data_IF_640719878378
#
_entry.id   IF_640719878378
#
_cell.length_a   1.000
_cell.length_b   1.000
_cell.length_c   1.000
_cell.angle_alpha   90.00
_cell.angle_beta   90.00
_cell.angle_gamma   90.00
#
_symmetry.space_group_name_H-M   'P 1'
#
loop_
_entity.id
_entity.type
_entity.pdbx_description
1 polymer ?
#
# COMPACT_ATOMS: atom_id res chain seq x y z
N UNK A 1 25.96 -56.95 19.28
CA UNK A 1 26.23 -55.52 19.21
C UNK A 1 24.95 -55.12 18.36
N UNK A 2 23.90 -53.82 19.19
CA UNK A 2 22.87 -53.98 18.92
C UNK A 2 23.29 -52.01 18.79
N UNK A 3 23.11 -51.85 17.04
CA UNK A 3 23.48 -50.41 17.09
C UNK A 3 22.31 -49.46 17.24
N UNK A 4 22.43 -48.66 18.15
CA UNK A 4 21.22 -47.41 18.40
C UNK A 4 21.41 -46.70 17.55
N UNK A 5 20.75 -46.51 16.54
CA UNK A 5 21.05 -45.09 15.68
C UNK A 5 20.26 -44.15 16.46
N UNK A 6 20.74 -42.70 16.80
CA UNK A 6 20.08 -41.65 17.07
C UNK A 6 18.69 -41.01 15.98
N UNK A 7 18.27 -40.76 16.48
CA UNK A 7 16.85 -40.34 15.69
C UNK A 7 17.31 -38.73 16.14
N UNK A 8 17.41 -37.87 14.80
CA UNK A 8 17.63 -36.65 14.97
C UNK A 8 16.69 -35.86 14.54
N UNK A 9 15.67 -35.71 15.66
CA UNK A 9 14.54 -34.77 15.76
C UNK A 9 14.74 -33.06 15.34
N UNK A 10 14.77 -32.95 13.76
CA UNK A 10 14.35 -32.12 13.32
C UNK A 10 13.30 -30.84 14.02
N UNK A 11 14.05 -30.03 14.68
CA UNK A 11 12.79 -28.61 15.02
C UNK A 11 12.89 -28.42 13.66
N UNK A 12 11.97 -28.07 13.51
CA UNK A 12 11.04 -26.70 12.29
C UNK A 12 10.61 -25.98 13.42
N UNK A 13 11.57 -24.60 13.08
CA UNK A 13 11.06 -23.38 13.54
C UNK A 13 10.06 -22.90 13.00
N UNK A 14 8.51 -22.87 13.84
CA UNK A 14 7.59 -22.16 13.35
C UNK A 14 8.36 -20.94 13.56
N UNK A 15 8.63 -20.45 11.81
CA UNK A 15 8.54 -18.96 12.01
C UNK A 15 7.20 -18.29 11.78
N UNK A 16 6.78 -17.86 13.41
CA UNK A 16 5.83 -16.94 13.17
C UNK A 16 5.46 -15.96 12.42
N UNK A 17 4.35 -15.78 11.55
CA UNK A 17 4.85 -15.21 10.75
C UNK A 17 4.61 -13.46 11.18
N UNK A 18 5.71 -12.62 10.55
CA UNK A 18 5.49 -11.00 11.21
C UNK A 18 4.41 -10.67 10.52
N UNK A 19 3.20 -10.68 11.39
CA UNK A 19 2.13 -9.73 11.59
C UNK A 19 2.63 -8.53 10.42
N UNK A 20 1.60 -8.26 9.57
CA UNK A 20 2.08 -7.02 8.68
C UNK A 20 1.65 -5.76 9.75
N UNK A 21 2.28 -4.92 9.45
CA UNK A 21 2.22 -3.99 10.96
C UNK A 21 1.65 -2.57 9.69
N UNK A 22 0.76 -2.01 9.51
CA UNK A 22 0.23 -0.99 9.30
C UNK A 22 0.57 -0.03 9.77
N UNK A 23 0.98 1.23 9.54
CA UNK A 23 1.52 2.49 10.27
C UNK A 23 1.29 3.70 9.95
N UNK A 24 1.18 4.69 10.12
CA UNK A 24 1.11 5.94 9.55
C UNK A 24 2.22 6.51 10.48
N UNK A 25 3.14 7.46 9.61
CA UNK A 25 3.68 8.48 10.38
C UNK A 25 3.28 9.99 9.70
N UNK A 26 3.23 11.18 10.81
CA UNK A 26 2.78 12.10 9.78
C UNK A 26 3.66 13.50 10.62
N UNK A 27 4.05 14.61 10.23
CA UNK A 27 4.97 15.49 10.63
C UNK A 27 3.83 17.00 10.18
N UNK A 28 3.45 18.01 11.12
CA UNK A 28 2.73 19.44 10.36
C UNK A 28 3.76 20.17 11.03
N UNK A 29 4.59 20.98 10.46
CA UNK A 29 5.42 21.68 11.26
C UNK A 29 6.43 21.56 12.32
N UNK A 30 6.34 21.92 13.46
CA UNK A 30 7.09 21.22 14.71
C UNK A 30 6.69 19.87 15.16
N UNK A 31 5.30 19.62 15.03
CA UNK A 31 4.29 18.36 15.49
C UNK A 31 4.62 17.21 14.67
N UNK A 32 5.11 15.96 15.56
CA UNK A 32 4.80 14.72 14.69
C UNK A 32 3.79 14.00 15.67
N UNK A 33 3.80 12.66 14.72
CA UNK A 33 2.77 11.87 15.34
C UNK A 33 3.34 10.59 14.57
N UNK A 34 2.96 9.21 15.01
CA UNK A 34 2.90 8.02 14.46
C UNK A 34 1.72 7.02 14.88
N UNK A 35 0.78 6.36 14.20
CA UNK A 35 -0.01 5.41 14.60
C UNK A 35 0.38 4.27 14.30
N UNK A 36 -0.06 3.06 14.98
CA UNK A 36 0.08 1.70 14.49
C UNK A 36 -1.29 0.80 14.47
N UNK A 37 -1.26 0.28 13.51
CA UNK A 37 -2.73 -0.44 13.59
C UNK A 37 -3.28 -1.39 14.90
N UNK A 38 -4.45 -1.42 14.94
CA UNK A 38 -5.01 -2.25 16.43
C UNK A 38 -4.31 -0.93 17.56
N UNK A 39 -3.56 0.01 17.62
CA UNK A 39 -3.08 0.67 18.78
C UNK A 39 -4.38 1.49 19.44
N UNK A 40 -5.20 1.05 20.04
CA UNK A 40 -6.23 2.01 20.85
C UNK A 40 -6.24 3.32 21.14
N UNK A 41 -4.66 3.90 21.50
CA UNK A 41 -4.69 4.90 21.72
C UNK A 41 -4.82 6.42 20.85
N UNK A 42 -4.71 6.10 19.11
CA UNK A 42 -4.97 6.69 18.03
C UNK A 42 -5.08 5.66 17.02
N UNK A 43 -6.33 4.54 16.89
CA UNK A 43 -6.38 3.99 15.87
C UNK A 43 -7.67 3.78 16.47
N UNK A 44 -8.85 4.05 15.75
CA UNK A 44 -10.89 4.05 16.58
C UNK A 44 -10.83 3.07 15.56
N UNK A 45 -10.74 1.72 15.06
CA UNK A 45 -10.76 0.52 14.08
C UNK A 45 -10.29 -0.60 14.56
N UNK A 46 -10.85 -1.14 15.17
CA UNK A 46 -10.20 -2.28 15.86
C UNK A 46 -9.81 -3.43 15.07
N UNK A 47 -10.00 -3.22 13.28
CA UNK A 47 -10.20 -4.45 12.39
C UNK A 47 -8.57 -4.38 11.89
N UNK A 48 -8.07 -5.15 11.68
CA UNK A 48 -6.71 -5.72 11.43
C UNK A 48 -6.76 -5.21 9.99
N UNK A 49 -5.72 -4.31 9.49
CA UNK A 49 -5.64 -3.90 8.35
C UNK A 49 -6.02 -2.90 7.80
N UNK A 50 -6.69 -2.13 9.16
CA UNK A 50 -7.93 -1.07 8.68
C UNK A 50 -7.33 0.55 10.04
N UNK A 51 -6.40 1.29 10.04
CA UNK A 51 -5.98 1.92 10.24
C UNK A 51 -7.32 3.58 10.67
N UNK A 52 -7.73 3.69 11.59
CA UNK A 52 -8.57 4.95 11.43
C UNK A 52 -8.04 6.01 12.46
N UNK A 53 -7.85 7.07 12.24
CA UNK A 53 -7.67 8.25 12.72
C UNK A 53 -8.80 8.98 12.69
N UNK A 54 -9.17 9.78 14.06
CA UNK A 54 -10.26 10.66 14.82
C UNK A 54 -10.17 11.86 15.38
N UNK A 55 -10.05 12.86 14.97
CA UNK A 55 -9.63 14.08 15.55
C UNK A 55 -8.29 14.04 15.97
N UNK A 56 -7.10 13.92 14.94
CA UNK A 56 -6.31 13.71 15.28
C UNK A 56 -6.08 14.93 14.98
N UNK A 57 -4.81 15.88 16.09
CA UNK A 57 -3.98 17.34 15.71
C UNK A 57 -2.88 17.69 16.39
N UNK A 58 -1.67 17.95 15.27
CA UNK A 58 -0.36 18.03 15.13
C UNK A 58 -0.20 19.04 14.56
N UNK A 59 0.62 19.86 15.45
CA UNK A 59 1.25 21.03 15.60
C UNK A 59 0.34 21.98 14.60
N UNK A 60 -1.13 21.67 15.39
CA UNK A 60 -2.36 22.87 14.98
C UNK A 60 -2.90 22.71 13.24
N UNK A 61 -2.60 21.21 13.05
CA UNK A 61 -3.19 20.79 11.82
C UNK A 61 -4.22 19.25 12.15
N UNK A 62 -5.48 19.61 11.98
CA UNK A 62 -6.60 18.50 12.04
C UNK A 62 -6.37 17.27 10.81
N UNK A 63 -6.30 16.17 11.62
CA UNK A 63 -5.95 14.76 10.72
C UNK A 63 -7.35 13.80 10.86
N UNK A 64 -8.25 14.08 9.67
CA UNK A 64 -8.91 12.52 10.16
C UNK A 64 -8.83 11.92 8.76
N UNK A 65 -9.38 10.20 8.34
CA UNK A 65 -9.60 9.29 7.82
C UNK A 65 -8.90 8.10 8.24
N UNK A 66 -8.94 7.30 6.99
CA UNK A 66 -8.64 6.02 7.65
C UNK A 66 -7.66 5.43 6.25
N UNK A 67 -6.91 4.12 6.57
CA UNK A 67 -5.74 3.44 5.57
C UNK A 67 -6.23 1.92 5.66
N UNK A 68 -6.23 1.69 4.33
CA UNK A 68 -6.75 -0.25 4.70
C UNK A 68 -5.45 -0.88 3.96
N UNK A 69 -5.01 -2.08 4.55
CA UNK A 69 -4.09 -3.08 3.20
C UNK A 69 -4.46 -3.94 3.27
N UNK A 70 -4.02 -4.84 2.33
CA UNK A 70 -4.51 -6.32 2.41
C UNK A 70 -3.69 -7.12 2.71
N UNK A 71 -2.15 -6.40 3.48
CA UNK A 71 -1.32 -7.51 3.74
C UNK A 71 -2.01 -8.19 5.25
N UNK A 72 -1.20 -9.53 5.13
CA UNK A 72 -1.82 -10.08 6.37
C UNK A 72 -3.23 -10.82 6.34
N UNK A 73 -3.92 -10.52 5.18
CA UNK A 73 -5.23 -11.00 5.05
C UNK A 73 -5.63 -12.35 4.58
N UNK A 74 -5.36 -13.25 5.07
CA UNK A 74 -5.28 -14.82 4.99
C UNK A 74 -6.79 -15.06 3.98
N UNK A 75 -6.84 -14.21 2.88
CA UNK A 75 -7.96 -14.63 2.06
C UNK A 75 -7.43 -15.13 1.06
N UNK A 76 -7.01 -16.53 0.81
CA UNK A 76 -6.72 -17.40 -0.12
C UNK A 76 -6.87 -17.11 -1.95
N UNK A 77 -7.70 -16.37 -1.72
CA UNK A 77 -7.45 -15.87 -3.10
C UNK A 77 -7.16 -14.52 -3.75
N UNK A 78 -6.61 -14.14 -2.50
CA UNK A 78 -5.88 -12.42 -3.03
C UNK A 78 -4.72 -12.48 -4.50
N UNK A 79 -4.95 -11.88 -5.87
CA UNK A 79 -4.55 -12.27 -7.23
C UNK A 79 -3.87 -10.30 -6.51
N UNK A 80 -4.16 -10.00 -5.55
CA UNK A 80 -3.46 -8.50 -5.97
C UNK A 80 -3.19 -8.36 -4.45
N UNK A 81 -2.50 -7.17 -3.88
CA UNK A 81 -1.47 -6.82 -2.47
C UNK A 81 -1.93 -4.91 -2.98
N UNK A 82 -2.68 -4.73 -1.66
CA UNK A 82 -3.26 -2.96 -1.86
C UNK A 82 -2.94 -2.57 -0.60
N UNK A 83 -2.20 -1.27 -0.98
CA UNK A 83 -2.29 -0.03 0.51
C UNK A 83 -2.94 0.70 -0.31
N UNK A 84 -4.10 1.54 0.53
CA UNK A 84 -4.71 2.33 0.29
C UNK A 84 -5.47 3.62 1.40
N UNK A 85 -5.14 4.85 1.04
CA UNK A 85 -5.97 6.29 1.59
C UNK A 85 -7.07 6.13 1.29
N UNK A 86 -8.33 5.44 1.95
CA UNK A 86 -9.72 5.28 1.71
C UNK A 86 -10.11 6.66 1.83
N UNK A 87 -9.70 8.11 2.73
CA UNK A 87 -10.17 9.30 2.90
C UNK A 87 -8.89 9.95 3.80
N UNK A 88 -8.77 10.72 3.39
CA UNK A 88 -7.40 11.60 4.24
C UNK A 88 -8.44 13.27 4.18
N UNK A 89 -8.68 13.68 5.17
CA UNK A 89 -8.63 15.01 5.23
C UNK A 89 -7.74 15.87 5.94
N UNK A 90 -7.25 16.73 5.75
CA UNK A 90 -5.85 17.58 6.46
C UNK A 90 -6.83 18.97 6.43
N UNK A 91 -6.41 19.53 7.56
CA UNK A 91 -7.30 20.78 7.69
C UNK A 91 -6.12 21.54 8.56
N UNK A 92 -5.63 22.47 8.28
CA UNK A 92 -4.29 24.02 8.83
C UNK A 92 -5.44 24.48 9.87
N UNK A 93 -5.40 24.59 10.76
CA UNK A 93 -5.79 25.51 11.44
C UNK A 93 -5.07 27.14 11.83
N UNK A 94 -3.54 26.57 11.68
CA UNK A 94 -3.12 27.85 12.07
C UNK A 94 -2.89 29.01 11.05
N UNK A 95 -2.58 30.07 11.76
CA UNK A 95 -2.81 31.23 11.03
C UNK A 95 -1.23 31.85 9.91
N UNK A 96 -0.62 30.71 9.75
CA UNK A 96 0.48 30.74 8.64
C UNK A 96 0.53 29.37 7.86
N UNK A 97 1.33 29.16 7.05
CA UNK A 97 1.69 27.87 5.69
C UNK A 97 2.48 26.83 7.15
N UNK A 98 2.08 25.73 6.72
CA UNK A 98 2.19 24.74 7.58
C UNK A 98 3.26 23.58 6.52
N UNK A 99 4.42 23.28 6.89
CA UNK A 99 5.11 22.29 6.02
C UNK A 99 4.62 20.93 6.31
N UNK A 100 4.39 19.83 5.64
CA UNK A 100 3.93 18.61 6.19
C UNK A 100 4.91 17.11 5.59
N UNK A 101 4.75 16.49 6.26
CA UNK A 101 5.21 15.11 5.84
C UNK A 101 4.41 14.14 6.17
N UNK A 102 3.95 13.21 5.08
CA UNK A 102 3.11 12.03 5.83
C UNK A 102 3.37 10.69 5.31
N UNK A 103 3.81 9.71 5.93
CA UNK A 103 4.22 7.96 5.66
C UNK A 103 3.34 7.07 5.65
N UNK A 104 2.80 6.44 5.18
CA UNK A 104 2.06 5.44 5.06
C UNK A 104 2.28 4.31 4.78
N UNK A 105 2.72 3.07 5.88
CA UNK A 105 3.23 1.62 5.12
C UNK A 105 3.21 0.45 5.93
N UNK A 106 2.73 -0.37 4.82
CA UNK A 106 2.71 -1.88 5.56
C UNK A 106 3.96 -2.85 4.90
N UNK A 107 4.08 -4.16 5.55
CA UNK A 107 4.96 -5.06 5.43
C UNK A 107 4.19 -6.16 5.38
N UNK A 108 5.20 -7.15 4.44
CA UNK A 108 4.51 -8.70 4.50
C UNK A 108 3.73 -9.02 3.34
N UNK A 109 4.10 -8.11 2.63
CA UNK A 109 3.20 -8.05 1.10
C UNK A 109 3.22 -9.81 0.88
N UNK A 110 3.20 -10.69 -0.07
CA UNK A 110 3.67 -11.96 0.17
C UNK A 110 2.68 -12.24 -1.38
N UNK A 111 1.99 -11.73 -2.28
CA UNK A 111 1.79 -12.06 -3.53
C UNK A 111 2.74 -11.68 -4.33
N UNK A 112 3.11 -12.86 -4.95
CA UNK A 112 3.77 -12.61 -6.67
C UNK A 112 3.61 -11.61 -7.55
N UNK A 113 5.04 -10.58 -7.79
CA UNK A 113 4.26 -9.29 -8.57
C UNK A 113 4.86 -8.90 -9.79
N UNK A 114 4.16 -8.77 -10.78
CA UNK A 114 4.62 -8.45 -11.92
C UNK A 114 4.53 -7.45 -12.22
N UNK A 115 3.38 -6.23 -11.56
CA UNK A 115 2.89 -4.98 -12.17
C UNK A 115 2.67 -4.01 -11.52
N UNK A 116 2.73 -2.65 -11.06
CA UNK A 116 2.21 -1.74 -9.88
C UNK A 116 1.16 -0.70 -10.76
N UNK A 117 -0.35 -0.75 -10.27
CA UNK A 117 -1.25 0.59 -10.53
C UNK A 117 -1.22 1.27 -9.58
N UNK A 118 -1.06 2.55 -9.67
CA UNK A 118 -1.18 4.12 -8.35
C UNK A 118 -2.51 4.58 -9.26
N UNK A 119 -3.06 4.79 -7.98
CA UNK A 119 -4.02 6.01 -8.12
C UNK A 119 -4.10 7.22 -7.00
N UNK A 120 -4.17 8.38 -7.83
CA UNK A 120 -4.24 9.36 -6.24
C UNK A 120 -5.45 10.67 -7.17
N UNK A 121 -6.74 11.32 -6.19
CA UNK A 121 -7.28 11.72 -6.22
C UNK A 121 -7.77 12.79 -4.98
N UNK A 122 -8.09 13.94 -5.32
CA UNK A 122 -7.83 15.15 -4.11
C UNK A 122 -8.86 16.19 -4.39
N UNK A 123 -9.24 17.48 -3.41
CA UNK A 123 -9.58 18.02 -3.82
C UNK A 123 -9.41 19.35 -2.66
N UNK A 124 -8.77 20.39 -2.75
CA UNK A 124 -8.33 21.32 -1.71
C UNK A 124 -9.45 22.49 -1.83
N UNK A 125 -9.24 22.90 -0.54
CA UNK A 125 -10.27 24.43 -0.24
C UNK A 125 -9.16 25.50 0.32
N UNK A 126 -9.52 26.93 0.19
CA UNK A 126 -8.97 27.92 1.03
C UNK A 126 -7.28 27.76 0.58
N UNK A 127 -6.77 27.28 -0.33
CA UNK A 127 -5.77 26.33 -0.80
C UNK A 127 -4.85 27.39 -1.61
N UNK A 128 -5.17 28.27 -1.92
CA UNK A 128 -4.08 29.14 -2.62
C UNK A 128 -2.32 29.00 -2.10
N UNK A 129 -1.17 28.62 -3.11
CA UNK A 129 0.11 28.59 -2.54
C UNK A 129 0.36 27.29 -1.44
N UNK A 130 -0.61 26.26 -1.44
CA UNK A 130 -0.51 24.98 -0.73
C UNK A 130 -0.16 24.33 -2.18
N UNK A 131 0.95 23.01 -1.89
CA UNK A 131 1.55 22.52 -2.72
C UNK A 131 1.18 20.89 -2.06
N UNK A 132 1.15 19.84 -3.18
CA UNK A 132 1.64 18.41 -2.61
C UNK A 132 2.17 17.64 -4.23
N UNK A 133 3.65 16.71 -2.91
CA UNK A 133 4.22 16.06 -4.32
C UNK A 133 3.77 14.51 -3.50
N UNK A 134 3.41 13.61 -4.11
CA UNK A 134 2.23 12.12 -3.68
C UNK A 134 3.84 11.28 -4.50
N UNK A 135 4.62 10.39 -3.84
CA UNK A 135 5.23 9.31 -4.43
C UNK A 135 4.44 7.92 -3.60
N UNK A 136 5.05 6.58 -4.13
CA UNK A 136 4.75 5.27 -4.18
C UNK A 136 6.13 4.77 -4.12
N UNK A 137 6.74 4.05 -2.97
CA UNK A 137 7.70 3.48 -2.84
C UNK A 137 7.35 1.83 -2.63
N UNK A 138 8.21 1.08 -3.55
CA UNK A 138 8.17 -0.51 -2.92
C UNK A 138 9.48 -1.07 -2.45
N UNK A 139 9.48 -1.52 -1.11
CA UNK A 139 10.87 -2.27 -0.86
C UNK A 139 10.74 -3.71 -0.75
N UNK A 140 11.73 -4.27 -1.81
CA UNK A 140 12.11 -5.68 -1.76
C UNK A 140 13.01 -6.45 -0.29
N UNK A 141 13.66 -5.59 0.40
CA UNK A 141 14.11 -5.92 1.84
C UNK A 141 12.62 -6.18 2.75
N UNK A 142 11.50 -5.29 2.69
CA UNK A 142 10.48 -5.66 3.77
C UNK A 142 10.78 -4.63 5.01
N UNK A 143 11.33 -3.30 4.69
CA UNK A 143 11.24 -2.39 5.78
C UNK A 143 10.27 -1.73 5.86
N UNK A 144 9.78 -1.40 6.62
CA UNK A 144 8.55 -0.78 7.60
C UNK A 144 9.51 0.62 7.17
N UNK A 145 8.36 1.56 6.21
CA UNK A 145 8.19 2.66 5.82
C UNK A 145 7.69 3.73 6.77
N UNK A 146 7.08 3.76 8.00
CA UNK A 146 6.22 4.90 7.88
C UNK A 146 7.08 4.99 9.52
N UNK A 147 7.94 4.86 9.66
CA UNK A 147 8.83 4.87 11.33
C UNK A 147 9.10 5.86 11.68
N UNK A 148 9.52 7.06 10.90
CA UNK A 148 9.51 8.18 11.15
C UNK A 148 8.62 9.38 9.70
N UNK A 149 8.09 10.02 9.59
CA UNK A 149 7.17 10.99 8.70
C UNK A 149 7.89 11.25 7.48
N UNK A 150 9.49 10.91 7.18
CA UNK A 150 10.48 10.93 6.08
C UNK A 150 10.51 10.35 5.66
N UNK A 151 10.29 8.75 6.55
CA UNK A 151 10.73 7.38 5.75
C UNK A 151 10.15 6.78 4.22
N UNK A 152 10.75 6.13 3.38
CA UNK A 152 9.97 5.60 2.65
C UNK A 152 10.97 4.88 1.59
N UNK A 153 11.59 3.75 2.15
CA UNK A 153 12.63 2.52 2.09
C UNK A 153 11.93 1.94 0.43
N UNK A 154 12.99 1.84 -0.15
CA UNK A 154 13.01 1.00 -1.57
C UNK A 154 13.39 2.13 -2.76
N UNK A 155 12.62 1.66 -3.69
CA UNK A 155 12.36 1.67 -4.90
C UNK A 155 10.93 2.92 -5.33
N UNK A 156 11.49 4.30 -5.67
CA UNK A 156 10.20 5.52 -6.24
C UNK A 156 9.65 4.19 -7.39
N UNK A 157 8.34 3.81 -7.49
CA UNK A 157 7.52 3.16 -8.36
C UNK A 157 6.55 4.13 -9.20
N UNK A 158 5.63 5.27 -8.51
CA UNK A 158 5.34 6.41 -9.28
C UNK A 158 5.32 7.73 -8.49
N UNK A 159 4.93 8.93 -9.15
CA UNK A 159 4.86 10.37 -8.35
C UNK A 159 4.14 11.36 -9.31
N UNK A 160 3.62 11.99 -8.11
CA UNK A 160 2.90 13.32 -8.55
C UNK A 160 2.86 14.08 -8.12
N UNK A 161 3.30 15.37 -8.42
CA UNK A 161 2.76 16.83 -8.05
C UNK A 161 2.27 18.23 -8.46
N UNK A 162 1.39 18.35 -7.57
CA UNK A 162 0.60 19.78 -7.70
C UNK A 162 1.08 20.75 -7.02
N UNK A 163 0.92 22.43 -7.39
CA UNK A 163 1.22 23.92 -7.30
C UNK A 163 -0.66 24.23 -6.94
N UNK A 164 -1.02 24.40 -6.00
CA UNK A 164 -2.40 24.97 -5.96
C UNK A 164 -2.30 26.39 -6.32
N UNK A 165 -3.14 26.64 -7.40
CA UNK A 165 -2.91 28.12 -7.83
C UNK A 165 -4.66 29.03 -7.43
N UNK A 166 -5.54 28.35 -7.17
CA UNK A 166 -7.06 28.17 -6.86
C UNK A 166 -7.58 27.89 -5.23
N UNK A 167 -8.37 29.03 -4.87
CA UNK A 167 -8.90 28.66 -3.38
C UNK A 167 -9.29 27.47 -3.54
N UNK A 168 -10.32 26.94 -4.84
CA UNK A 168 -10.92 25.01 -4.63
C UNK A 168 -10.00 25.07 -6.22
N UNK A 169 -9.47 23.69 -5.71
CA UNK A 169 -8.80 23.00 -7.13
C UNK A 169 -8.68 21.42 -6.49
N UNK A 170 -8.38 21.07 -7.51
CA UNK A 170 -8.38 19.37 -7.43
C UNK A 170 -7.20 19.02 -8.20
N UNK A 171 -7.13 17.60 -8.08
CA UNK A 171 -6.10 16.57 -8.93
C UNK A 171 -6.39 15.26 -9.11
N UNK A 172 -6.18 14.42 -9.56
CA UNK A 172 -6.06 13.02 -10.33
C UNK A 172 -4.62 12.77 -11.07
N UNK A 173 -4.56 11.67 -10.55
CA UNK A 173 -3.21 11.17 -11.15
C UNK A 173 -3.74 9.50 -11.25
N UNK A 174 -2.89 9.14 -12.56
CA UNK A 174 -2.77 7.49 -12.09
C UNK A 174 -1.13 6.81 -12.87
N UNK A 175 -0.92 6.26 -12.34
CA UNK A 175 0.41 5.78 -12.85
C UNK A 175 0.19 3.97 -12.97
N UNK A 176 0.96 3.23 -13.90
CA UNK A 176 0.89 2.01 -13.94
C UNK A 176 2.47 1.29 -14.31
N UNK A 177 2.95 0.62 -14.16
CA UNK A 177 4.28 0.23 -14.89
C UNK A 177 4.95 -1.55 -13.90
N UNK A 178 6.02 -2.01 -14.72
CA UNK A 178 6.07 -3.13 -14.59
C UNK A 178 6.66 -3.09 -13.24
N UNK A 179 6.83 -3.66 -12.32
CA UNK A 179 7.60 -4.10 -11.08
C UNK A 179 7.70 -5.89 -10.70
N UNK A 180 8.55 -5.90 -10.28
CA UNK A 180 9.04 -7.30 -9.86
C UNK A 180 9.81 -7.25 -8.42
N UNK A 181 9.06 -8.10 -7.15
CA UNK A 181 9.77 -8.44 -5.61
C UNK A 181 9.85 -9.55 -5.60
N UNK A 182 11.29 -9.76 -4.43
CA UNK A 182 11.06 -10.88 -3.89
C UNK A 182 10.50 -10.76 -2.52
N UNK A 183 9.79 -12.08 -2.11
CA UNK A 183 8.63 -11.96 -1.26
C UNK A 183 8.96 -12.02 0.25
N UNK A 184 8.91 -11.75 1.56
CA UNK A 184 7.72 -10.65 0.85
C UNK A 184 8.54 -9.35 1.10
N UNK A 185 7.73 -8.57 0.65
CA UNK A 185 8.45 -6.78 0.01
C UNK A 185 6.71 -6.38 1.16
N UNK A 186 7.59 -4.76 1.54
CA UNK A 186 6.62 -3.80 2.00
C UNK A 186 6.59 -2.24 0.77
N UNK A 187 5.39 -1.76 0.87
CA UNK A 187 4.38 -0.95 0.21
C UNK A 187 5.09 0.77 1.05
N UNK A 188 4.87 2.08 0.39
CA UNK A 188 4.67 2.82 1.65
C UNK A 188 4.39 3.89 0.11
N UNK A 189 3.20 4.32 0.48
CA UNK A 189 2.54 6.16 0.45
C UNK A 189 3.07 7.02 1.13
N UNK A 190 3.97 8.15 0.55
CA UNK A 190 4.64 9.08 0.71
C UNK A 190 3.79 10.33 0.44
N UNK A 191 3.59 11.54 1.05
CA UNK A 191 3.12 12.48 0.74
C UNK A 191 3.54 13.78 1.48
N UNK A 192 4.38 14.52 0.78
CA UNK A 192 4.89 15.84 1.48
C UNK A 192 4.47 17.49 0.86
N UNK A 193 4.13 18.60 0.88
CA UNK A 193 4.06 19.54 0.60
C UNK A 193 3.91 20.89 2.03
N UNK A 194 3.36 21.95 1.31
CA UNK A 194 2.36 22.55 1.88
C UNK A 194 1.26 23.14 2.36
N UNK A 195 0.58 23.46 3.25
CA UNK A 195 -0.79 23.80 3.63
C UNK A 195 -0.67 25.39 3.90
N UNK A 196 -1.47 26.09 2.99
CA UNK A 196 -1.75 27.61 3.11
C UNK A 196 -2.65 27.56 4.67
N UNK A 197 -2.36 29.21 4.87
CA UNK A 197 -3.24 28.97 5.92
C UNK A 197 -4.81 28.78 6.08
N UNK A 198 -5.66 28.03 6.68
CA UNK A 198 -6.55 27.60 6.59
C UNK A 198 -7.51 27.12 5.96
N UNK A 199 -6.12 26.33 4.94
CA UNK A 199 -6.23 25.08 3.93
C UNK A 199 -7.03 23.83 4.34
N UNK A 200 -7.49 23.21 3.77
CA UNK A 200 -8.14 22.20 3.73
C UNK A 200 -7.48 21.16 2.18
N UNK A 201 -7.15 19.88 2.86
CA UNK A 201 -6.81 18.99 1.57
C UNK A 201 -7.76 17.51 2.13
N UNK A 202 -8.45 17.09 0.89
CA UNK A 202 -9.52 16.12 1.21
C UNK A 202 -8.51 15.41 0.16
N UNK A 203 -8.00 14.17 0.02
CA UNK A 203 -7.08 13.35 -0.10
C UNK A 203 -8.29 11.90 -0.36
N UNK A 204 -9.06 11.86 -1.17
CA UNK A 204 -9.56 10.86 -1.93
C UNK A 204 -9.66 9.39 -2.17
N UNK A 205 -8.37 9.18 -1.73
CA UNK A 205 -7.60 8.20 -2.57
C UNK A 205 -5.88 7.88 -3.31
N UNK A 206 -5.09 7.79 -2.29
CA UNK A 206 -3.87 7.28 -2.67
C UNK A 206 -3.87 5.79 -2.60
N UNK A 207 -3.63 5.17 -3.44
CA UNK A 207 -3.96 3.96 -3.33
C UNK A 207 -2.69 3.03 -4.18
N UNK A 208 -2.16 2.25 -3.63
CA UNK A 208 -1.36 1.34 -4.89
C UNK A 208 -1.35 -0.47 -4.54
N UNK A 209 -1.86 -1.00 -5.80
CA UNK A 209 -2.07 -2.20 -6.12
C UNK A 209 -0.99 -3.14 -7.31
N UNK A 210 -0.59 -4.00 -6.34
CA UNK A 210 0.54 -4.82 -7.44
C UNK A 210 -0.25 -5.86 -7.74
N UNK A 211 -0.46 -6.80 -8.94
CA UNK A 211 -0.76 -7.62 -9.80
C UNK A 211 0.31 -9.20 -10.36
N UNK A 212 -0.05 -10.07 -10.12
CA UNK A 212 -0.06 -11.14 -10.31
C UNK A 212 -0.07 -11.57 -12.02
N UNK A 213 1.03 -11.55 -12.54
CA UNK A 213 0.50 -12.46 -14.16
C UNK A 213 -0.38 -13.93 -13.79
N UNK A 214 -1.16 -13.87 -14.00
CA UNK A 214 -2.38 -15.12 -14.03
C UNK A 214 -1.55 -15.53 -15.51
N UNK A 215 -0.81 -16.79 -15.02
CA UNK A 215 -0.21 -17.67 -16.42
C UNK A 215 -2.07 -18.25 -16.72
N UNK A 216 -1.65 -18.38 -18.38
CA UNK A 216 -2.65 -18.92 -18.83
C UNK A 216 -3.64 -20.49 -18.46
N UNK A 217 -4.53 -20.44 -17.83
CA UNK A 217 -5.20 -21.81 -17.30
C UNK A 217 -4.88 -22.90 -18.06
N UNK A 218 -3.82 -23.78 -17.47
CA UNK A 218 -3.46 -25.12 -18.14
C UNK A 218 -4.22 -25.52 -18.88
N UNK A 219 -6.09 -24.97 -18.33
CA UNK A 219 -6.88 -25.79 -19.35
C UNK A 219 -7.04 -25.19 -20.87
N UNK A 220 -6.32 -24.35 -21.52
CA UNK A 220 -6.28 -23.85 -23.06
C UNK A 220 -5.40 -25.11 -23.63
N UNK A 221 -3.96 -25.19 -22.93
CA UNK A 221 -3.49 -26.29 -22.99
C UNK A 221 -4.22 -27.17 -23.16
N UNK A 222 -4.77 -27.83 -22.07
CA UNK A 222 -5.71 -29.29 -22.49
C UNK A 222 -6.69 -29.41 -23.23
N UNK A 223 -7.22 -27.88 -23.47
CA UNK A 223 -8.26 -27.95 -24.54
C UNK A 223 -7.81 -28.30 -25.85
N UNK A 224 -6.55 -27.44 -25.95
CA UNK A 224 -6.18 -27.68 -27.17
C UNK A 224 -5.34 -29.00 -27.49
N UNK A 225 -5.07 -30.28 -26.54
CA UNK A 225 -4.36 -31.54 -26.86
C UNK A 225 -5.83 -32.20 -26.77
N UNK A 226 -7.12 -31.88 -26.34
CA UNK A 226 -7.97 -32.76 -26.08
C UNK A 226 -8.74 -32.64 -27.87
N UNK A 227 -8.67 -31.32 -28.27
CA UNK A 227 -9.28 -30.98 -29.72
C UNK A 227 -7.95 -31.45 -30.51
N UNK A 228 -7.08 -31.66 -30.24
CA UNK A 228 -5.77 -32.60 -31.16
C UNK A 228 -6.19 -33.87 -31.22
N UNK A 229 -6.42 -34.90 -29.69
CA UNK A 229 -6.72 -36.58 -29.67
C UNK A 229 -8.35 -36.10 -30.46
N UNK A 230 -9.19 -35.56 -30.49
CA UNK A 230 -10.50 -35.65 -31.39
C UNK A 230 -10.25 -35.97 -32.54
N UNK A 231 -9.51 -34.97 -33.45
CA UNK A 231 -8.93 -34.65 -34.50
C UNK A 231 -8.18 -36.44 -34.82
N UNK A 232 -7.48 -36.81 -34.24
CA UNK A 232 -6.88 -38.02 -34.29
C UNK A 232 -7.38 -39.31 -34.48
N UNK A 233 -8.16 -39.23 -33.53
CA UNK A 233 -9.30 -40.54 -33.59
C UNK A 233 -10.34 -40.20 -35.04
N UNK A 234 -11.07 -39.17 -35.29
CA UNK A 234 -11.75 -38.75 -36.42
C UNK A 234 -10.49 -39.39 -37.94
N UNK A 235 -9.49 -39.12 -37.76
CA UNK A 235 -8.64 -39.51 -39.25
C UNK A 235 -8.49 -40.66 -39.10
N UNK A 236 -8.40 -41.61 -38.14
CA UNK A 236 -8.39 -43.15 -37.98
C UNK A 236 -9.41 -43.95 -38.24
N UNK A 237 -11.14 -43.70 -38.40
CA UNK A 237 -11.88 -44.18 -38.82
C UNK A 237 -12.39 -43.76 -40.30
N UNK A 238 -11.93 -43.11 -40.73
CA UNK A 238 -11.73 -42.96 -41.86
C UNK A 238 -11.00 -42.96 -42.90
N UNK A 239 -9.91 -44.39 -42.72
CA UNK A 239 -9.16 -45.39 -42.94
C UNK A 239 -9.54 -46.67 -42.83
#
# INVERSE_FOLDING_TARGET
>A
MRHILPTAAALAALATPAYATLQIAAQFGGGTFSCVDNNVTCDSNPATGTLQLANVVIGGVAVNGSVQTSSGASSGSALLDILNTSSLSVTNTNAGAVAYNIAISDTGFSVPVASFSSSLAGTWQNAVGSSITAAFYNDVTNQQGADTPTDHPGVLVDTFSQNVALAADSYSHNGSGAFAATLPFSMTLFSTGTLSAGAVLLNRGQTELLSVTVPEPASLALLGLGLLGLGVTQLRRRS
#
